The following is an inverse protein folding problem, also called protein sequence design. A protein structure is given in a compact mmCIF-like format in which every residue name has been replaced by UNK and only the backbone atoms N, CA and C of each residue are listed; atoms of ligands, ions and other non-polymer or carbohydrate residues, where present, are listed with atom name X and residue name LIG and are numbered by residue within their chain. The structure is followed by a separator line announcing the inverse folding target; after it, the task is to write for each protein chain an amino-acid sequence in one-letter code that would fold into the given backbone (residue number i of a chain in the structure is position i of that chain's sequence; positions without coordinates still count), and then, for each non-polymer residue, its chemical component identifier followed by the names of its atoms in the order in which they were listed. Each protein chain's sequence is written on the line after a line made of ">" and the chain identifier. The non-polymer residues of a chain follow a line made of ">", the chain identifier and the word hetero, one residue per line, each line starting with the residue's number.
data_IF_446423055745
#
_entry.id   IF_446423055745
#
_cell.length_a   1.000
_cell.length_b   1.000
_cell.length_c   1.000
_cell.angle_alpha   90.00
_cell.angle_beta   90.00
_cell.angle_gamma   90.00
#
_symmetry.space_group_name_H-M   'P 1'
#
loop_
_entity.id
_entity.type
_entity.pdbx_description
1 polymer ?
#
# COMPACT_ATOMS: atom_id res chain seq x y z
N UNK A 1 1.74 2.76 37.86
CA UNK A 1 1.16 1.41 37.18
C UNK A 1 1.70 0.19 37.68
N UNK A 2 1.64 -0.61 38.45
CA UNK A 2 2.08 -1.85 38.87
C UNK A 2 2.60 -2.99 37.93
N UNK A 3 3.67 -3.28 38.01
CA UNK A 3 4.34 -3.98 36.58
C UNK A 3 3.56 -5.22 36.43
N UNK A 4 2.95 -5.91 37.15
CA UNK A 4 2.66 -7.13 36.82
C UNK A 4 0.92 -6.93 36.44
N UNK A 5 0.23 -5.95 36.82
CA UNK A 5 -0.83 -5.59 35.97
C UNK A 5 -0.99 -5.27 34.77
N UNK A 6 0.59 -4.47 34.49
CA UNK A 6 0.86 -4.46 32.70
C UNK A 6 1.04 -5.76 31.80
N UNK A 7 2.08 -6.72 32.84
CA UNK A 7 2.07 -8.02 32.22
C UNK A 7 1.16 -8.81 31.92
N UNK A 8 -0.03 -8.93 33.08
CA UNK A 8 -1.35 -9.52 32.72
C UNK A 8 -2.06 -8.99 31.77
N UNK A 9 -1.92 -7.61 31.17
CA UNK A 9 -3.06 -7.06 30.37
C UNK A 9 -2.43 -7.63 28.74
N UNK A 10 -0.97 -8.05 28.97
CA UNK A 10 -0.55 -8.01 27.35
C UNK A 10 -0.83 -9.62 26.94
N UNK A 11 -0.68 -10.27 28.44
CA UNK A 11 -0.83 -11.57 28.19
C UNK A 11 -2.18 -11.92 27.47
N UNK A 12 -3.10 -11.09 27.87
CA UNK A 12 -4.36 -11.32 27.41
C UNK A 12 -4.28 -11.00 25.84
N UNK A 13 -3.93 -10.44 25.06
CA UNK A 13 -3.92 -9.31 24.22
C UNK A 13 -2.96 -10.21 23.42
N UNK A 14 -2.11 -11.03 23.31
CA UNK A 14 -1.03 -11.79 22.50
C UNK A 14 -2.11 -12.98 22.13
N UNK A 15 -1.98 -13.25 20.97
CA UNK A 15 -3.00 -14.69 20.45
C UNK A 15 -1.72 -15.84 20.38
N UNK A 16 -2.34 -16.75 20.57
CA UNK A 16 -2.10 -18.24 20.72
C UNK A 16 -1.86 -18.62 19.27
N UNK A 17 -0.69 -19.71 19.07
CA UNK A 17 -0.36 -20.44 17.28
C UNK A 17 -1.88 -20.56 16.53
N UNK A 18 -2.73 -20.93 17.05
CA UNK A 18 -4.17 -21.61 16.30
C UNK A 18 -4.57 -20.02 15.80
N UNK A 19 -4.49 -19.54 16.44
CA UNK A 19 -5.07 -18.04 15.86
C UNK A 19 -4.25 -17.13 15.15
N UNK A 20 -2.97 -17.33 15.44
CA UNK A 20 -2.08 -16.93 14.10
C UNK A 20 -1.95 -17.53 12.76
N UNK A 21 -2.44 -18.88 13.35
CA UNK A 21 -1.96 -20.03 11.70
C UNK A 21 -3.42 -19.51 10.94
N UNK A 22 -4.86 -19.02 11.71
CA UNK A 22 -5.53 -18.65 10.80
C UNK A 22 -5.86 -16.97 10.61
N UNK A 23 -5.15 -16.81 11.06
CA UNK A 23 -5.61 -14.93 11.23
C UNK A 23 -4.38 -14.56 10.14
N UNK A 24 -3.65 -14.96 10.04
CA UNK A 24 -2.41 -14.94 8.74
C UNK A 24 -2.88 -14.94 7.26
N UNK A 25 -3.63 -16.34 7.44
CA UNK A 25 -4.36 -16.29 5.54
C UNK A 25 -5.84 -14.92 5.74
N UNK A 26 -6.40 -14.88 6.73
CA UNK A 26 -7.23 -14.11 7.06
C UNK A 26 -6.78 -12.36 6.60
N UNK A 27 -6.12 -12.17 7.23
CA UNK A 27 -5.33 -11.22 6.90
C UNK A 27 -5.13 -10.45 5.67
N UNK A 28 -4.20 -11.55 4.90
CA UNK A 28 -3.93 -11.74 3.31
C UNK A 28 -4.91 -11.20 2.99
N UNK A 29 -6.09 -12.07 2.95
CA UNK A 29 -7.31 -11.55 2.30
C UNK A 29 -7.65 -10.31 2.64
N UNK A 30 -8.00 -10.23 3.65
CA UNK A 30 -8.57 -8.65 3.83
C UNK A 30 -7.47 -7.74 3.24
N UNK A 31 -6.57 -7.65 3.16
CA UNK A 31 -5.48 -6.63 2.69
C UNK A 31 -5.37 -6.65 1.22
N UNK A 32 -5.29 -8.13 0.29
CA UNK A 32 -5.72 -8.00 -1.44
C UNK A 32 -7.23 -7.42 -1.26
N UNK A 33 -8.54 -8.02 -0.31
CA UNK A 33 -9.67 -7.84 -0.88
C UNK A 33 -9.97 -5.94 -0.24
N UNK A 34 -8.74 -5.66 0.18
CA UNK A 34 -9.37 -3.78 0.48
C UNK A 34 -8.48 -3.31 -0.50
N UNK A 35 -7.01 -3.52 -0.95
CA UNK A 35 -6.23 -3.43 -2.48
C UNK A 35 -7.00 -2.68 -3.36
N UNK A 36 -7.90 -2.82 -3.92
CA UNK A 36 -8.34 -2.44 -5.09
C UNK A 36 -9.64 -1.45 -4.21
N UNK A 37 -10.69 -1.35 -3.44
CA UNK A 37 -11.43 0.02 -2.61
C UNK A 37 -10.15 0.95 -2.66
N UNK A 38 -8.84 0.80 -1.95
CA UNK A 38 -7.93 1.92 -1.93
C UNK A 38 -7.56 2.52 -3.10
N UNK A 39 -7.38 1.93 -4.18
CA UNK A 39 -7.22 2.06 -5.88
C UNK A 39 -8.01 3.38 -6.11
N UNK A 40 -9.48 2.67 -5.46
CA UNK A 40 -10.87 3.00 -6.42
C UNK A 40 -10.69 4.75 -5.34
N UNK A 41 -10.64 4.57 -4.18
CA UNK A 41 -10.65 5.97 -3.34
C UNK A 41 -9.42 6.99 -3.30
N UNK A 42 -8.48 6.26 -4.11
CA UNK A 42 -7.21 7.41 -4.51
C UNK A 42 -7.71 7.95 -5.72
N UNK A 43 -8.12 7.69 -6.80
CA UNK A 43 -8.56 7.50 -7.90
C UNK A 43 -9.90 8.61 -8.03
N UNK A 44 -10.46 8.57 -6.95
CA UNK A 44 -11.73 9.27 -6.51
C UNK A 44 -11.35 10.96 -6.30
N UNK A 45 -10.75 10.83 -6.08
CA UNK A 45 -9.87 12.72 -5.46
C UNK A 45 -8.55 12.60 -6.63
N UNK A 46 -8.32 11.63 -7.36
CA UNK A 46 -7.40 12.30 -8.73
C UNK A 46 -7.82 12.90 -9.30
N UNK A 47 -7.55 14.72 -10.02
CA UNK A 47 -7.56 15.29 -10.78
C UNK A 47 -7.49 14.41 -12.23
N UNK A 48 -8.18 14.08 -13.25
CA UNK A 48 -7.78 13.41 -14.52
C UNK A 48 -6.79 14.48 -15.22
N UNK A 49 -5.65 14.18 -15.02
CA UNK A 49 -4.70 14.70 -15.66
C UNK A 49 -4.28 14.12 -17.44
N UNK A 50 -5.13 14.50 -18.08
CA UNK A 50 -5.60 14.48 -18.96
C UNK A 50 -4.04 15.08 -20.42
N UNK A 51 -3.03 14.65 -20.38
CA UNK A 51 -1.71 14.91 -21.11
C UNK A 51 -2.56 14.79 -22.61
N UNK A 52 -2.83 15.71 -23.26
CA UNK A 52 -3.18 15.67 -24.46
C UNK A 52 -2.13 16.63 -25.13
N UNK A 53 -0.92 15.51 -26.02
CA UNK A 53 -1.33 13.80 -26.82
C UNK A 53 -1.22 12.66 -25.66
N UNK A 54 -1.70 11.68 -25.56
CA UNK A 54 -1.51 10.61 -24.49
C UNK A 54 -0.45 9.79 -24.67
N UNK A 55 0.70 10.05 -24.35
CA UNK A 55 2.08 9.78 -24.98
C UNK A 55 3.31 11.16 -24.07
N UNK A 56 3.97 10.20 -23.81
CA UNK A 56 5.31 10.63 -23.27
C UNK A 56 6.38 11.13 -23.91
N UNK A 57 7.21 11.93 -24.49
CA UNK A 57 7.99 11.81 -24.98
C UNK A 57 8.98 11.05 -24.95
N UNK A 58 9.25 9.93 -25.92
CA UNK A 58 10.67 9.07 -25.95
C UNK A 58 12.02 9.23 -26.14
N UNK A 59 11.85 10.45 -26.50
CA UNK A 59 13.53 11.23 -26.84
C UNK A 59 13.32 12.95 -26.53
N UNK A 60 14.34 13.31 -25.67
CA UNK A 60 14.56 14.41 -25.69
C UNK A 60 15.92 15.33 -26.18
N UNK A 61 16.42 16.46 -26.29
CA UNK A 61 17.51 17.37 -26.99
C UNK A 61 17.69 18.44 -26.78
N UNK A 62 18.03 18.84 -25.48
CA UNK A 62 18.37 19.46 -24.62
C UNK A 62 19.93 19.86 -24.66
N UNK A 63 20.16 21.12 -24.18
CA UNK A 63 21.66 21.43 -24.03
C UNK A 63 23.18 20.84 -25.35
N UNK A 64 22.74 20.48 -26.55
CA UNK A 64 23.45 19.96 -27.40
C UNK A 64 23.45 18.15 -26.98
N UNK A 65 22.47 17.91 -26.55
CA UNK A 65 22.50 16.79 -26.05
C UNK A 65 21.24 15.79 -26.50
N UNK A 66 21.30 14.88 -27.09
CA UNK A 66 20.40 13.51 -27.45
C UNK A 66 20.00 12.71 -26.51
N UNK A 67 18.57 12.45 -25.39
CA UNK A 67 18.71 11.55 -24.73
C UNK A 67 17.39 10.70 -25.21
N UNK A 68 17.95 9.92 -24.89
CA UNK A 68 16.58 8.65 -25.88
C UNK A 68 16.31 7.71 -24.47
N UNK A 69 15.05 7.49 -24.49
CA UNK A 69 13.99 6.47 -23.16
C UNK A 69 14.25 5.13 -23.84
N UNK A 70 15.04 4.37 -23.44
CA UNK A 70 14.71 2.82 -23.55
C UNK A 70 14.48 2.44 -21.76
#
# INVERSE_FOLDING_TARGET
>A
MNMRKFKRRINRIIPNGRQLVIGVPFIWLFLFFMLPFFIVLKISFAEADVAIPPYTEIYTFAEQKLQLLL
#
